data_IF_686792585672
#
_entry.id   IF_686792585672
#
_cell.length_a   1.000
_cell.length_b   1.000
_cell.length_c   1.000
_cell.angle_alpha   90.00
_cell.angle_beta   90.00
_cell.angle_gamma   90.00
#
_symmetry.space_group_name_H-M   'P 1'
#
loop_
_entity.id
_entity.type
_entity.pdbx_description
1 polymer ?
#
# COMPACT_ATOMS: atom_id res chain seq x y z
N UNK A 1 -27.93 27.33 18.28
CA UNK A 1 -26.90 27.89 19.04
C UNK A 1 -26.33 26.97 19.50
N UNK A 2 -26.61 25.78 20.55
CA UNK A 2 -25.61 24.63 21.15
C UNK A 2 -25.29 23.43 19.97
N UNK A 3 -25.62 23.39 18.65
CA UNK A 3 -26.16 22.33 18.08
C UNK A 3 -24.10 22.23 17.21
N UNK A 4 -24.41 23.71 17.20
CA UNK A 4 -22.61 23.94 16.07
C UNK A 4 -21.42 24.33 16.88
N UNK A 5 -21.82 24.27 18.09
CA UNK A 5 -20.38 24.32 19.22
C UNK A 5 -20.24 22.49 19.37
N UNK A 6 -20.91 21.80 19.63
CA UNK A 6 -20.56 20.37 19.93
C UNK A 6 -20.06 19.65 18.59
N UNK A 7 -20.67 20.15 17.27
CA UNK A 7 -19.76 19.89 15.75
C UNK A 7 -18.50 20.32 15.90
N UNK A 8 -18.06 21.58 16.31
CA UNK A 8 -16.70 22.56 16.24
C UNK A 8 -15.58 21.92 17.29
N UNK A 9 -16.45 21.69 18.50
CA UNK A 9 -15.37 20.81 19.40
C UNK A 9 -14.89 19.37 19.36
N UNK A 10 -15.83 18.70 18.91
CA UNK A 10 -15.65 17.01 17.96
C UNK A 10 -14.64 16.97 17.22
N UNK A 11 -14.05 18.41 15.95
CA UNK A 11 -13.50 18.53 14.94
C UNK A 11 -12.13 18.58 15.43
N UNK A 12 -12.05 19.47 16.69
CA UNK A 12 -10.69 20.03 17.14
C UNK A 12 -10.37 18.86 18.03
N UNK A 13 -10.93 18.44 18.99
CA UNK A 13 -10.74 17.08 19.50
C UNK A 13 -10.26 15.73 18.80
N UNK A 14 -10.30 15.38 17.41
CA UNK A 14 -9.61 14.42 16.75
C UNK A 14 -8.51 14.83 15.54
N UNK A 15 -8.16 16.13 15.76
CA UNK A 15 -6.38 16.35 14.93
C UNK A 15 -6.16 15.48 15.77
N UNK A 16 -4.51 14.39 14.65
CA UNK A 16 -3.75 13.60 15.12
C UNK A 16 -2.50 14.37 14.05
N UNK A 17 -1.62 14.64 14.67
CA UNK A 17 -0.14 14.81 14.17
C UNK A 17 0.34 13.64 13.14
N UNK A 18 0.48 13.47 12.12
CA UNK A 18 0.66 11.79 11.31
C UNK A 18 1.83 11.94 10.50
N UNK A 19 2.43 11.27 10.62
CA UNK A 19 4.32 10.92 9.60
C UNK A 19 3.66 10.00 8.34
N UNK A 20 3.81 10.74 7.08
CA UNK A 20 3.71 9.72 6.46
C UNK A 20 5.26 9.62 5.50
N UNK A 21 5.80 8.31 5.68
CA UNK A 21 7.16 8.03 5.44
C UNK A 21 6.81 7.17 4.14
N UNK A 22 7.55 8.26 3.19
CA UNK A 22 7.34 7.53 1.61
C UNK A 22 6.04 8.17 0.96
N UNK A 23 6.00 9.77 0.67
CA UNK A 23 4.76 9.98 -0.53
C UNK A 23 4.97 10.14 -1.51
N UNK A 24 4.62 8.66 -2.08
CA UNK A 24 5.09 8.52 -3.20
C UNK A 24 3.09 8.04 -3.73
N UNK A 25 2.87 7.47 -4.50
CA UNK A 25 1.53 7.44 -5.57
C UNK A 25 0.41 7.64 -4.30
N UNK A 26 0.77 6.26 -3.58
CA UNK A 26 -0.29 6.08 -2.59
C UNK A 26 -0.17 7.19 -1.43
N UNK A 27 1.32 7.46 -0.84
CA UNK A 27 0.69 8.66 0.45
C UNK A 27 0.51 9.70 -0.16
N UNK A 28 1.27 10.45 -1.14
CA UNK A 28 0.37 11.96 -1.94
C UNK A 28 -1.38 11.86 -1.27
N UNK A 29 -1.72 10.58 -2.12
CA UNK A 29 -2.93 10.69 -2.06
C UNK A 29 -3.74 11.15 -0.46
N UNK A 30 -3.38 10.15 0.46
CA UNK A 30 -3.34 9.82 1.86
C UNK A 30 -3.45 11.30 2.24
N UNK A 31 -1.37 11.86 2.06
CA UNK A 31 -1.54 12.92 2.59
C UNK A 31 -2.95 13.85 2.38
N UNK A 32 -2.81 14.29 1.11
CA UNK A 32 -3.52 14.95 0.49
C UNK A 32 -5.74 15.19 1.14
N UNK A 33 -5.95 13.78 2.03
CA UNK A 33 -6.90 13.54 2.14
C UNK A 33 -6.76 13.77 3.79
N UNK A 34 -5.98 13.70 4.38
CA UNK A 34 -5.54 13.56 5.68
C UNK A 34 -5.39 15.15 6.10
N UNK A 35 -4.46 15.94 5.46
CA UNK A 35 -4.71 17.56 5.29
C UNK A 35 -5.95 18.14 5.10
N UNK A 36 -6.78 17.53 4.38
CA UNK A 36 -8.01 17.97 4.20
C UNK A 36 -8.98 18.18 5.54
N UNK A 37 -8.88 16.82 6.33
CA UNK A 37 -9.48 16.60 7.32
C UNK A 37 -8.77 17.10 8.16
N UNK A 38 -8.22 18.29 8.69
CA UNK A 38 -7.45 18.82 9.15
C UNK A 38 -6.49 18.53 10.12
N UNK A 39 -5.77 16.91 9.81
CA UNK A 39 -4.26 16.62 10.69
C UNK A 39 -3.50 17.73 10.33
N UNK A 40 -2.10 17.23 11.02
CA UNK A 40 -1.36 17.86 10.55
C UNK A 40 -0.41 16.78 10.47
N UNK A 41 -0.03 16.94 9.05
CA UNK A 41 0.74 16.23 8.04
C UNK A 41 2.06 16.45 7.77
N UNK A 42 3.10 15.51 8.43
CA UNK A 42 4.67 15.39 7.79
C UNK A 42 4.50 14.30 6.27
N UNK A 43 5.54 14.78 5.65
CA UNK A 43 5.53 13.53 4.65
C UNK A 43 7.09 13.70 4.29
N UNK A 44 7.77 12.53 4.13
CA UNK A 44 9.36 12.36 3.69
C UNK A 44 9.15 11.57 1.87
N UNK A 45 10.16 12.42 1.63
CA UNK A 45 10.41 11.96 -0.08
C UNK A 45 11.71 11.53 0.13
N UNK A 46 12.47 10.95 -0.99
CA UNK A 46 13.61 10.77 -1.15
C UNK A 46 14.10 11.82 -3.01
N UNK A 47 12.92 12.37 -3.31
CA UNK A 47 13.26 12.85 -5.03
C UNK A 47 12.72 14.29 -3.74
N UNK A 48 14.04 15.37 -4.48
CA UNK A 48 13.97 16.81 -4.14
C UNK A 48 13.18 17.54 -5.11
N UNK A 49 12.85 16.91 -6.33
CA UNK A 49 12.29 17.99 -7.35
C UNK A 49 10.94 17.84 -6.89
N UNK A 50 10.06 16.68 -5.75
CA UNK A 50 8.61 16.24 -5.58
C UNK A 50 8.38 17.48 -4.29
N UNK A 51 9.08 18.56 -3.84
CA UNK A 51 8.89 19.05 -2.48
C UNK A 51 7.86 20.33 -2.75
N UNK A 52 7.95 20.60 -3.83
CA UNK A 52 7.24 21.80 -4.31
C UNK A 52 6.15 21.28 -4.49
N UNK A 53 5.58 20.75 -5.03
CA UNK A 53 4.39 19.86 -5.53
C UNK A 53 3.30 19.14 -3.87
N UNK A 54 4.50 18.62 -3.21
CA UNK A 54 3.77 18.36 -1.49
C UNK A 54 3.86 19.27 -0.79
N UNK A 55 4.41 20.61 -0.88
CA UNK A 55 4.54 22.19 -0.32
C UNK A 55 2.68 22.34 -0.65
N UNK A 56 1.68 22.31 -1.55
CA UNK A 56 0.54 22.61 -1.80
C UNK A 56 -0.35 21.47 -1.40
N UNK A 57 0.32 20.24 -0.68
CA UNK A 57 -0.58 19.57 0.43
C UNK A 57 -0.68 20.07 1.48
N UNK A 58 0.42 20.07 1.89
CA UNK A 58 0.92 20.29 3.48
C UNK A 58 2.64 20.76 3.72
N UNK A 59 2.57 22.03 4.41
CA UNK A 59 3.60 22.46 4.88
C UNK A 59 4.99 21.77 5.63
N UNK A 60 4.74 20.79 5.87
CA UNK A 60 5.87 19.32 6.40
C UNK A 60 6.33 19.04 5.64
N UNK A 61 7.56 18.75 4.90
CA UNK A 61 7.90 18.47 4.04
C UNK A 61 9.51 18.05 3.87
N UNK A 62 9.89 16.91 4.23
CA UNK A 62 11.38 16.03 4.53
C UNK A 62 11.71 15.23 3.70
N UNK A 63 12.68 15.64 2.67
CA UNK A 63 13.72 15.20 1.93
C UNK A 63 14.67 14.41 2.70
N UNK A 64 14.45 13.06 2.66
CA UNK A 64 15.10 11.78 3.53
C UNK A 64 15.27 10.62 2.92
N UNK A 65 16.03 9.77 3.42
CA UNK A 65 16.30 8.26 3.23
C UNK A 65 15.36 7.69 4.36
N UNK A 66 14.54 6.63 4.32
CA UNK A 66 13.91 6.09 5.54
C UNK A 66 14.50 5.00 6.13
N UNK A 67 16.70 4.91 5.70
CA UNK A 67 17.21 4.09 6.56
C UNK A 67 17.65 4.96 7.44
N UNK A 68 18.35 6.71 7.27
CA UNK A 68 18.41 7.62 8.24
C UNK A 68 18.03 7.26 9.62
N UNK A 69 18.58 7.25 10.36
CA UNK A 69 18.25 7.31 11.66
C UNK A 69 18.15 8.36 12.29
N UNK A 70 18.34 9.99 12.42
CA UNK A 70 18.73 10.64 12.93
C UNK A 70 17.44 11.39 12.12
N UNK A 71 17.21 11.37 10.87
CA UNK A 71 16.09 12.19 9.82
C UNK A 71 14.50 11.17 10.94
N UNK A 72 14.92 10.19 10.54
CA UNK A 72 13.75 9.67 11.05
C UNK A 72 13.00 9.48 12.66
N UNK A 73 14.25 10.09 13.46
CA UNK A 73 13.65 10.54 14.69
C UNK A 73 13.68 12.11 14.81
N UNK A 74 13.84 12.92 13.93
CA UNK A 74 13.46 14.22 13.78
C UNK A 74 12.18 14.41 12.82
N UNK A 75 11.85 13.38 12.35
CA UNK A 75 10.24 13.33 11.42
C UNK A 75 9.25 12.98 12.46
N UNK A 76 9.42 11.73 13.34
CA UNK A 76 8.57 10.81 14.37
C UNK A 76 8.63 11.66 15.36
N UNK A 77 9.27 12.95 15.77
CA UNK A 77 9.49 13.60 16.99
C UNK A 77 7.72 14.02 16.94
N UNK A 78 6.96 13.84 18.00
CA UNK A 78 5.73 14.48 18.37
C UNK A 78 4.63 14.33 17.39
N UNK A 79 4.75 12.73 17.02
CA UNK A 79 3.61 12.28 15.88
C UNK A 79 3.11 11.56 17.04
N UNK A 80 1.47 11.28 16.24
CA UNK A 80 0.56 10.60 17.22
C UNK A 80 0.61 9.06 16.20
N UNK A 81 0.81 9.23 14.98
CA UNK A 81 0.52 7.93 13.98
C UNK A 81 1.36 8.13 12.84
N UNK A 82 2.01 7.02 12.23
CA UNK A 82 3.00 6.96 11.19
C UNK A 82 1.79 5.79 10.12
N UNK A 83 1.88 6.56 8.97
CA UNK A 83 2.13 5.65 7.44
C UNK A 83 3.49 5.21 6.97
N UNK A 84 3.68 3.89 6.72
CA UNK A 84 4.83 3.53 6.35
C UNK A 84 4.13 3.07 4.73
N UNK A 85 4.47 4.19 3.48
CA UNK A 85 3.81 3.80 2.46
C UNK A 85 4.99 4.00 1.32
N UNK A 86 6.45 3.43 1.58
CA UNK A 86 6.91 3.26 0.59
C UNK A 86 7.05 2.21 -0.66
N UNK A 87 7.81 2.76 -1.85
CA UNK A 87 8.05 2.07 -3.16
C UNK A 87 9.41 2.22 -3.61
N UNK A 88 9.70 1.13 -3.91
CA UNK A 88 11.12 1.18 -4.48
C UNK A 88 11.06 1.18 -5.99
N UNK A 89 12.09 2.60 -6.74
CA UNK A 89 12.51 2.99 -7.74
C UNK A 89 13.74 2.52 -8.44
N UNK A 90 13.89 1.51 -8.92
CA UNK A 90 15.21 1.51 -9.28
C UNK A 90 16.55 2.52 -9.86
N UNK A 91 15.57 3.66 -10.19
CA UNK A 91 16.52 4.65 -10.66
C UNK A 91 17.03 5.84 -9.57
N UNK A 92 16.50 5.53 -8.26
CA UNK A 92 16.85 6.17 -6.78
C UNK A 92 17.84 5.76 -6.44
N UNK A 93 18.47 4.93 -7.11
CA UNK A 93 20.26 4.62 -6.02
C UNK A 93 19.86 4.32 -4.61
N UNK A 94 18.89 3.59 -4.09
CA UNK A 94 18.45 2.60 -3.16
C UNK A 94 17.70 1.20 -3.46
N UNK A 95 19.00 0.18 -2.58
CA UNK A 95 18.41 -0.84 -3.09
C UNK A 95 17.17 -1.58 -2.39
N UNK A 96 16.35 -2.94 -2.88
CA UNK A 96 14.90 -3.01 -2.85
C UNK A 96 15.36 -3.21 -0.96
N UNK A 97 16.40 -3.85 -0.79
CA UNK A 97 16.31 -3.85 1.05
C UNK A 97 16.58 -2.39 1.76
N UNK A 98 17.12 -1.82 1.67
CA UNK A 98 16.84 -0.63 1.83
C UNK A 98 15.77 0.33 1.89
N UNK A 99 15.00 0.14 0.62
CA UNK A 99 13.65 0.79 0.42
C UNK A 99 12.82 0.16 1.82
N UNK A 100 12.35 -0.94 1.92
CA UNK A 100 11.60 -1.88 2.76
C UNK A 100 12.25 -2.25 4.11
N UNK A 101 12.78 -3.11 4.28
CA UNK A 101 13.15 -3.64 5.72
C UNK A 101 14.61 -2.54 6.41
N UNK A 102 14.83 -1.80 6.27
CA UNK A 102 16.36 -0.72 6.74
C UNK A 102 15.39 0.02 6.93
N UNK A 103 14.23 0.76 6.36
CA UNK A 103 13.42 1.69 6.64
C UNK A 103 11.98 1.19 7.98
N UNK A 104 12.08 0.14 8.03
CA UNK A 104 10.89 -0.56 9.16
C UNK A 104 11.98 -0.54 10.03
N UNK A 105 13.12 -1.17 9.70
CA UNK A 105 14.54 -1.49 11.30
C UNK A 105 14.29 0.08 11.87
N UNK A 106 14.34 0.77 11.07
CA UNK A 106 15.02 2.44 11.17
C UNK A 106 13.83 2.69 12.06
N UNK A 107 12.55 2.81 11.57
CA UNK A 107 11.42 3.42 11.79
C UNK A 107 11.00 2.68 13.76
N UNK A 108 11.26 1.15 13.40
CA UNK A 108 10.90 0.55 14.89
C UNK A 108 12.08 0.70 16.15
N UNK A 109 13.06 0.90 15.60
CA UNK A 109 14.26 1.39 16.98
C UNK A 109 13.62 2.65 16.96
N UNK A 110 13.88 3.66 16.17
CA UNK A 110 13.14 5.10 16.94
C UNK A 110 12.04 4.93 17.65
N UNK A 111 10.80 4.17 17.09
CA UNK A 111 9.68 4.46 18.38
C UNK A 111 10.06 3.84 20.05
N UNK A 112 11.59 3.40 20.19
CA UNK A 112 11.52 3.70 21.33
C UNK A 112 12.07 5.34 22.05
N UNK A 113 12.08 6.12 21.39
CA UNK A 113 12.46 7.71 21.43
C UNK A 113 11.31 8.36 21.14
N UNK A 114 10.10 8.01 20.59
CA UNK A 114 9.03 8.30 20.47
C UNK A 114 7.44 7.95 20.69
N UNK A 115 7.30 7.95 22.54
CA UNK A 115 6.32 6.92 22.62
C UNK A 115 4.77 7.60 22.56
N UNK A 116 4.83 8.92 21.71
CA UNK A 116 3.48 8.93 21.46
C UNK A 116 2.35 8.03 20.44
N UNK A 117 3.58 7.98 19.21
CA UNK A 117 2.73 6.88 18.23
C UNK A 117 2.09 5.79 19.00
N UNK A 118 1.03 6.01 18.27
CA UNK A 118 -0.02 4.91 18.97
C UNK A 118 -0.22 3.86 17.98
N UNK A 119 -0.35 4.49 16.83
CA UNK A 119 -0.77 3.72 15.39
C UNK A 119 0.35 3.42 14.17
N UNK A 120 1.08 2.76 13.86
CA UNK A 120 1.73 2.65 12.57
C UNK A 120 0.97 1.97 11.53
N UNK A 121 0.32 2.06 10.28
CA UNK A 121 0.15 1.31 9.10
C UNK A 121 1.16 1.20 8.08
N UNK A 122 1.33 0.70 7.41
CA UNK A 122 1.80 -0.30 6.17
C UNK A 122 1.32 -0.90 5.01
N UNK A 123 1.77 -0.03 4.31
CA UNK A 123 1.14 -0.41 3.15
C UNK A 123 2.17 -1.52 2.18
N UNK A 124 1.64 -2.60 2.92
CA UNK A 124 2.22 -4.04 1.95
C UNK A 124 1.87 -4.95 0.64
N UNK A 125 2.53 -5.48 0.73
CA UNK A 125 2.09 -6.64 -0.67
C UNK A 125 1.85 -8.30 -0.81
N UNK A 126 0.30 -8.28 -1.24
CA UNK A 126 0.54 -9.64 -0.97
C UNK A 126 1.07 -10.87 -1.84
N UNK A 127 2.35 -10.20 -2.56
CA UNK A 127 3.35 -11.43 -3.19
C UNK A 127 4.26 -11.88 -1.97
N UNK A 128 4.24 -11.62 -0.65
CA UNK A 128 4.00 -11.97 -0.21
C UNK A 128 4.35 -13.82 -0.12
N UNK A 129 2.93 -14.08 -0.06
CA UNK A 129 2.13 -15.53 -0.23
C UNK A 129 2.81 -16.37 -1.11
N UNK A 130 3.64 -16.18 -2.12
CA UNK A 130 4.55 -16.73 -3.35
C UNK A 130 3.67 -18.07 -4.26
N UNK A 131 3.93 -18.66 -4.88
CA UNK A 131 2.98 -19.25 -5.59
C UNK A 131 2.15 -20.03 -4.69
N UNK A 132 0.79 -20.37 -4.69
CA UNK A 132 -0.10 -21.41 -4.07
C UNK A 132 -0.87 -21.60 -5.34
N UNK A 133 -0.59 -22.30 -6.50
CA UNK A 133 -0.88 -22.71 -7.44
C UNK A 133 -2.40 -22.02 -7.79
N UNK A 134 -2.70 -20.95 -7.78
CA UNK A 134 -3.77 -20.37 -8.08
C UNK A 134 -5.04 -20.46 -6.71
N UNK A 135 -4.28 -21.23 -6.27
CA UNK A 135 -5.40 -21.69 -4.62
C UNK A 135 -6.03 -20.05 -3.70
N UNK A 136 -7.06 -20.05 -2.96
CA UNK A 136 -7.65 -19.18 -2.37
C UNK A 136 -6.46 -19.28 -0.99
N UNK A 137 -6.18 -17.86 -0.63
CA UNK A 137 -5.29 -17.32 0.64
C UNK A 137 -5.76 -16.28 1.43
N UNK A 138 -6.01 -16.70 2.89
CA UNK A 138 -6.00 -15.74 3.46
C UNK A 138 -4.71 -15.13 4.25
N UNK A 139 -5.31 -14.26 5.12
CA UNK A 139 -4.35 -13.35 6.48
C UNK A 139 -3.48 -14.81 7.38
N UNK A 140 -4.72 -16.48 7.44
CA UNK A 140 -3.91 -17.46 8.02
C UNK A 140 -3.13 -18.30 7.48
N UNK A 141 -3.12 -17.95 6.12
CA UNK A 141 -2.29 -18.60 5.47
C UNK A 141 -0.76 -18.68 5.67
N UNK A 142 -0.39 -19.87 5.32
CA UNK A 142 1.39 -19.67 4.96
C UNK A 142 2.19 -18.90 4.32
N UNK A 143 3.24 -18.00 4.59
CA UNK A 143 3.80 -17.17 3.84
C UNK A 143 4.59 -18.13 3.30
N UNK A 144 4.94 -17.90 2.17
CA UNK A 144 5.84 -19.16 1.00
C UNK A 144 6.93 -18.16 -0.34
N UNK A 145 7.58 -16.43 0.84
CA UNK A 145 7.83 -15.91 -0.69
C UNK A 145 8.47 -16.46 -1.78
N UNK A 146 8.41 -16.36 -3.38
CA UNK A 146 8.93 -17.08 -4.39
C UNK A 146 10.06 -16.29 -4.92
N UNK A 147 10.66 -15.44 -4.48
CA UNK A 147 11.64 -14.57 -4.36
C UNK A 147 11.86 -13.81 -3.20
N UNK A 148 13.84 -13.04 -3.54
CA UNK A 148 14.13 -12.54 -2.42
C UNK A 148 13.42 -10.99 -1.92
N UNK A 149 12.73 -10.46 -3.24
CA UNK A 149 12.07 -9.10 -2.47
C UNK A 149 10.77 -9.55 -2.13
N UNK A 150 10.18 -10.76 -2.53
CA UNK A 150 9.40 -11.11 -1.51
C UNK A 150 9.42 -11.67 0.03
N UNK A 151 10.81 -12.13 0.41
CA UNK A 151 11.46 -12.08 1.42
C UNK A 151 11.78 -10.83 1.94
N UNK A 152 12.10 -9.82 1.44
CA UNK A 152 12.70 -8.41 2.05
C UNK A 152 11.15 -8.31 2.78
N UNK A 153 9.91 -8.24 1.80
CA UNK A 153 9.00 -7.49 1.87
C UNK A 153 8.22 -8.56 3.63
N UNK A 154 7.88 -9.90 3.87
CA UNK A 154 7.91 -10.85 4.43
C UNK A 154 8.48 -10.17 5.69
N UNK A 155 10.09 -10.07 5.92
CA UNK A 155 10.94 -9.62 6.67
C UNK A 155 10.39 -8.22 7.44
N UNK A 156 10.08 -6.86 6.86
CA UNK A 156 9.51 -6.15 6.87
C UNK A 156 8.22 -5.88 7.58
N UNK A 157 7.63 -6.86 7.21
CA UNK A 157 6.24 -7.46 8.37
C UNK A 157 6.67 -7.73 9.88
N UNK A 158 7.25 -8.54 9.50
CA UNK A 158 8.07 -9.40 10.61
C UNK A 158 8.36 -8.26 12.00
N UNK A 159 9.17 -7.52 11.10
CA UNK A 159 10.17 -6.08 11.77
C UNK A 159 8.61 -5.04 12.22
N UNK A 160 7.77 -5.09 11.75
CA UNK A 160 6.85 -3.76 12.06
C UNK A 160 6.19 -4.51 12.92
N UNK A 161 5.66 -5.97 12.97
CA UNK A 161 4.50 -6.61 13.78
C UNK A 161 4.96 -6.23 15.30
N UNK A 162 7.00 -6.61 15.08
CA UNK A 162 7.50 -7.24 16.67
C UNK A 162 7.32 -5.23 17.53
N UNK A 163 6.74 -4.63 16.83
CA UNK A 163 6.32 -2.90 17.23
C UNK A 163 5.15 -3.15 17.93
N UNK A 164 4.47 -4.04 18.16
CA UNK A 164 3.17 -4.08 18.58
C UNK A 164 3.08 -4.35 19.98
N UNK A 165 2.33 -3.60 20.54
CA UNK A 165 2.42 -3.46 21.71
C UNK A 165 0.52 -3.23 22.19
N UNK A 166 0.41 -3.20 23.62
CA UNK A 166 -1.14 -3.35 24.01
C UNK A 166 -1.39 -1.43 23.69
N UNK A 167 -0.45 -0.66 23.26
CA UNK A 167 -0.48 0.78 23.42
C UNK A 167 0.06 1.37 22.16
N UNK A 168 0.63 0.20 21.18
CA UNK A 168 1.00 0.75 19.89
C UNK A 168 0.42 -0.16 19.19
N UNK A 169 -0.68 -0.11 18.13
CA UNK A 169 -1.18 -0.85 17.08
C UNK A 169 -0.20 -0.96 16.03
N UNK A 170 0.09 -1.78 15.16
CA UNK A 170 0.25 -2.24 13.94
C UNK A 170 0.07 -2.88 13.06
N UNK A 171 -0.59 -2.10 11.99
CA UNK A 171 -1.70 -2.88 10.91
C UNK A 171 -1.14 -2.51 9.61
N UNK A 172 -0.85 -3.80 8.57
CA UNK A 172 -0.23 -3.74 7.77
C UNK A 172 -1.80 -4.67 6.87
N UNK A 173 -1.73 -3.61 5.74
CA UNK A 173 -2.63 -3.98 4.64
C UNK A 173 -1.54 -4.23 3.22
N UNK A 174 -1.87 -6.06 2.86
CA UNK A 174 -1.20 -6.40 1.80
C UNK A 174 -1.87 -6.49 0.66
N UNK A 175 -1.13 -5.37 0.06
CA UNK A 175 -2.00 -4.88 -1.11
C UNK A 175 -2.07 -5.34 -2.67
N UNK A 176 -3.39 -5.85 -3.82
CA UNK A 176 -3.14 -6.22 -4.81
C UNK A 176 -2.45 -5.23 -5.85
N UNK A 177 -2.15 -5.38 -6.85
CA UNK A 177 -1.33 -4.67 -8.30
C UNK A 177 -2.22 -3.14 -7.85
N UNK A 178 -1.52 -2.09 -7.94
CA UNK A 178 -1.99 -1.14 -7.39
C UNK A 178 -2.28 -0.42 -9.10
N UNK A 179 -3.91 -0.15 -9.11
CA UNK A 179 -3.71 0.66 -10.08
C UNK A 179 -5.01 2.20 -10.01
N UNK A 180 -5.01 2.83 -11.30
CA UNK A 180 -5.90 4.45 -10.85
C UNK A 180 -5.66 5.52 -11.45
N UNK A 181 -5.83 6.54 -11.31
CA UNK A 181 -5.61 8.04 -11.92
C UNK A 181 -4.06 7.88 -12.42
N UNK A 182 -3.35 8.01 -13.50
CA UNK A 182 -1.82 8.13 -13.47
C UNK A 182 -1.16 6.86 -13.56
N UNK A 183 -2.09 5.94 -13.23
CA UNK A 183 -1.23 4.23 -13.19
C UNK A 183 -2.93 3.36 -14.05
N UNK A 184 -3.37 3.47 -15.33
CA UNK A 184 -4.82 2.90 -15.57
C UNK A 184 -3.94 1.69 -16.20
N UNK A 185 -4.52 0.72 -15.89
CA UNK A 185 -4.37 -0.64 -16.27
C UNK A 185 -3.99 -0.64 -18.03
N UNK A 186 -4.43 0.30 -18.76
CA UNK A 186 -4.29 0.46 -19.64
C UNK A 186 -2.92 0.57 -20.59
N UNK A 187 -2.54 1.32 -19.86
CA UNK A 187 -0.80 1.69 -20.06
C UNK A 187 -0.14 1.02 -19.78
N UNK A 188 -0.49 0.15 -18.35
CA UNK A 188 0.53 -1.03 -18.01
C UNK A 188 0.52 -2.04 -19.26
N UNK A 189 -0.32 -2.27 -19.84
CA UNK A 189 -0.58 -3.62 -20.91
C UNK A 189 -0.75 -3.15 -21.88
N UNK A 190 -1.23 -2.09 -22.51
CA UNK A 190 -1.44 -1.99 -23.83
C UNK A 190 -0.04 -2.22 -25.14
N UNK A 191 1.10 -2.34 -24.19
CA UNK A 191 2.38 -2.70 -24.92
C UNK A 191 2.17 -4.25 -25.44
N UNK A 192 1.24 -5.15 -25.06
CA UNK A 192 0.79 -6.56 -25.45
C UNK A 192 0.29 -6.69 -26.36
N UNK A 193 -0.93 -5.72 -26.81
CA UNK A 193 -1.72 -5.59 -27.70
C UNK A 193 -1.29 -6.22 -29.18
N UNK A 194 -1.80 -7.37 -29.60
CA UNK A 194 -1.02 -8.32 -30.74
C UNK A 194 -0.11 -9.04 -30.62
N UNK A 195 0.50 -8.94 -29.41
CA UNK A 195 1.77 -9.77 -29.10
C UNK A 195 1.74 -11.02 -28.78
N UNK A 196 2.84 -12.16 -28.28
CA UNK A 196 2.53 -13.41 -27.64
C UNK A 196 3.03 -13.23 -26.55
N UNK A 197 2.40 -13.57 -25.82
CA UNK A 197 2.71 -13.85 -24.18
C UNK A 197 3.37 -15.15 -23.40
N UNK A 198 4.46 -15.07 -22.92
CA UNK A 198 4.92 -16.73 -21.74
C UNK A 198 3.80 -17.15 -21.42
N UNK A 199 3.24 -17.99 -21.13
CA UNK A 199 2.47 -18.82 -20.32
C UNK A 199 1.25 -18.60 -20.95
N UNK A 200 0.09 -19.62 -19.96
CA UNK A 200 -1.62 -19.68 -20.57
C UNK A 200 -2.08 -18.95 -20.17
N UNK A 201 -1.88 -17.18 -19.80
CA UNK A 201 -2.54 -16.67 -19.00
C UNK A 201 -3.36 -16.86 -17.71
N UNK A 202 -3.38 -18.45 -17.47
CA UNK A 202 -3.99 -18.84 -16.13
C UNK A 202 -3.91 -18.37 -14.89
N UNK A 203 -3.13 -17.65 -14.54
CA UNK A 203 -2.13 -17.36 -13.46
C UNK A 203 -3.52 -16.36 -12.62
N UNK A 204 -3.30 -16.39 -11.95
CA UNK A 204 -4.66 -15.25 -11.05
C UNK A 204 -3.73 -13.98 -10.75
N UNK A 205 -4.76 -12.99 -11.06
CA UNK A 205 -4.30 -11.90 -10.71
C UNK A 205 -5.23 -10.82 -9.78
N UNK A 206 -4.53 -10.26 -8.91
CA UNK A 206 -5.03 -9.58 -7.95
C UNK A 206 -4.85 -7.87 -7.89
N UNK A 207 -6.35 -6.96 -8.10
CA UNK A 207 -5.96 -5.81 -8.15
C UNK A 207 -6.43 -4.85 -6.82
N UNK A 208 -6.22 -3.86 -6.78
CA UNK A 208 -6.51 -2.73 -5.79
C UNK A 208 -6.82 -1.26 -6.75
N UNK A 209 -8.06 -0.30 -6.71
CA UNK A 209 -7.66 1.03 -6.89
C UNK A 209 -7.44 1.79 -6.07
N UNK A 210 -6.78 2.39 -6.55
CA UNK A 210 -6.12 3.60 -5.48
C UNK A 210 -7.37 4.38 -4.91
N UNK A 211 -7.94 4.78 -5.07
CA UNK A 211 -9.41 4.88 -3.95
C UNK A 211 -9.78 4.21 -2.36
N UNK A 212 -9.80 2.81 -2.91
CA UNK A 212 -9.98 1.91 -2.00
C UNK A 212 -8.38 1.67 -0.92
N UNK A 213 -7.32 1.93 -1.46
CA UNK A 213 -6.39 1.79 -0.68
C UNK A 213 -6.25 3.43 0.21
N UNK A 214 -6.53 4.11 -0.17
CA UNK A 214 -6.84 5.25 0.28
C UNK A 214 -7.71 5.50 1.51
N UNK A 215 -9.30 5.03 0.91
CA UNK A 215 -10.01 4.60 1.89
C UNK A 215 -10.11 3.42 2.95
N UNK A 216 -9.45 2.41 2.59
CA UNK A 216 -8.61 1.71 3.58
C UNK A 216 -7.63 2.13 4.69
N UNK A 217 -6.62 3.12 4.44
CA UNK A 217 -5.92 3.33 5.43
C UNK A 217 -6.63 4.32 6.15
N UNK A 218 -7.61 4.85 5.80
CA UNK A 218 -8.51 5.91 6.67
C UNK A 218 -9.08 4.97 7.67
N UNK A 219 -9.57 4.36 7.29
CA UNK A 219 -10.87 3.22 7.73
C UNK A 219 -9.90 2.61 8.78
N UNK A 220 -8.49 1.99 8.23
CA UNK A 220 -7.52 1.59 9.18
C UNK A 220 -7.40 2.26 10.29
N UNK A 221 -7.26 3.53 10.52
CA UNK A 221 -6.74 4.71 11.32
C UNK A 221 -8.11 4.82 12.26
N UNK A 222 -9.11 5.36 11.63
CA UNK A 222 -10.38 5.60 12.39
C UNK A 222 -10.78 4.55 13.27
N UNK A 223 -10.54 3.17 12.67
CA UNK A 223 -11.46 1.89 13.49
C UNK A 223 -9.61 0.91 14.61
N UNK A 224 -8.60 2.16 14.23
CA UNK A 224 -7.23 1.39 15.08
C UNK A 224 -7.35 0.05 14.77
N UNK A 225 -7.21 -0.54 13.67
CA UNK A 225 -7.02 -1.87 12.91
C UNK A 225 -5.34 -2.30 13.77
N UNK A 226 -5.41 -3.87 13.65
CA UNK A 226 -4.59 -4.39 14.56
C UNK A 226 -3.81 -5.51 13.71
N UNK A 227 -2.93 -5.95 13.46
CA UNK A 227 -2.68 -7.24 12.40
C UNK A 227 -2.75 -6.80 11.51
N UNK A 228 -2.90 -7.96 10.48
CA UNK A 228 -2.63 -8.37 8.83
C UNK A 228 -3.88 -7.96 8.76
N UNK A 229 -3.88 -7.66 7.25
CA UNK A 229 -5.22 -7.49 6.22
C UNK A 229 -5.15 -7.34 4.66
N UNK A 230 -6.03 -8.51 4.09
CA UNK A 230 -5.66 -7.87 2.56
C UNK A 230 -6.58 -7.26 1.94
N UNK A 231 -5.50 -6.54 1.19
CA UNK A 231 -6.50 -5.10 0.33
C UNK A 231 -6.94 -5.42 -1.44
N UNK A 232 -7.28 -6.26 -1.71
CA UNK A 232 -7.78 -6.70 -2.77
C UNK A 232 -9.09 -6.81 -3.12
N UNK A 233 -9.35 -6.75 -4.62
CA UNK A 233 -10.61 -6.74 -5.21
C UNK A 233 -11.47 -7.75 -4.40
N UNK A 234 -13.08 -7.55 -4.68
CA UNK A 234 -13.63 -8.39 -4.58
C UNK A 234 -13.97 -10.11 -5.47
N UNK A 235 -13.44 -10.27 -6.20
CA UNK A 235 -13.24 -10.79 -7.57
C UNK A 235 -12.01 -10.60 -8.04
N UNK A 236 -10.99 -11.79 -7.89
CA UNK A 236 -10.09 -12.23 -8.49
C UNK A 236 -10.09 -12.77 -9.75
N UNK A 237 -9.24 -12.05 -10.84
CA UNK A 237 -9.09 -12.46 -12.53
C UNK A 237 -8.09 -13.20 -12.69
N UNK A 238 -8.21 -14.30 -14.05
CA UNK A 238 -7.22 -14.47 -14.99
C UNK A 238 -7.07 -13.47 -15.60
N UNK A 239 -5.30 -13.91 -15.64
CA UNK A 239 -4.57 -12.81 -16.39
C UNK A 239 -4.76 -12.99 -17.70
N UNK A 240 -5.59 -13.64 -18.44
CA UNK A 240 -6.27 -13.84 -19.88
C UNK A 240 -7.41 -13.31 -20.21
N UNK A 241 -8.02 -13.17 -19.32
CA UNK A 241 -9.20 -12.50 -18.75
C UNK A 241 -9.06 -11.11 -18.94
N UNK A 242 -8.20 -10.24 -17.98
CA UNK A 242 -7.86 -9.21 -17.48
C UNK A 242 -7.79 -8.61 -18.54
N UNK A 243 -6.65 -9.19 -19.59
CA UNK A 243 -6.51 -8.68 -21.08
C UNK A 243 -6.94 -8.71 -22.09
N UNK A 244 -8.06 -9.98 -21.49
CA UNK A 244 -9.21 -9.88 -23.18
C UNK A 244 -10.07 -8.65 -22.83
N UNK A 245 -10.61 -8.37 -21.67
CA UNK A 245 -11.46 -7.40 -21.29
C UNK A 245 -10.93 -6.21 -21.13
N UNK A 246 -9.84 -6.10 -21.14
CA UNK A 246 -8.38 -4.78 -21.32
C UNK A 246 -8.93 -4.67 -22.78
N UNK A 247 -8.27 -5.05 -24.11
CA UNK A 247 -8.19 -5.17 -25.01
C UNK A 247 -9.54 -5.13 -25.68
N UNK A 248 -10.36 -5.51 -25.31
CA UNK A 248 -11.63 -5.20 -26.36
C UNK A 248 -12.27 -4.01 -25.77
N UNK A 249 -12.41 -3.65 -24.65
CA UNK A 249 -12.68 -1.95 -24.11
C UNK A 249 -12.17 -1.01 -24.77
N UNK A 250 -10.64 -0.82 -24.81
CA UNK A 250 -9.79 -0.03 -25.57
C UNK A 250 -9.68 -0.29 -27.13
N UNK A 251 -10.60 -1.50 -28.05
CA UNK A 251 -10.78 -1.46 -29.48
C UNK A 251 -9.12 -2.14 -29.58
N UNK A 252 -7.97 -2.44 -28.58
CA UNK A 252 -7.04 -3.25 -29.32
C UNK A 252 -7.17 -4.63 -29.88
N UNK A 253 -5.92 -4.94 -30.22
CA UNK A 253 -5.38 -6.44 -30.65
C UNK A 253 -5.28 -7.55 -29.33
N UNK A 254 -6.36 -8.38 -29.08
CA UNK A 254 -5.97 -9.53 -28.62
C UNK A 254 -3.81 -10.24 -28.43
N UNK A 255 -3.97 -10.38 -27.01
CA UNK A 255 -3.25 -10.69 -26.45
C UNK A 255 -3.50 -12.42 -26.89
N UNK A 256 -2.10 -13.03 -27.43
CA UNK A 256 -1.80 -14.35 -27.48
C UNK A 256 -1.53 -14.98 -26.61
N UNK A 257 -1.10 -16.58 -26.10
CA UNK A 257 -0.33 -16.99 -25.40
C UNK A 257 0.27 -17.99 -26.31
N UNK A 258 1.68 -18.28 -25.45
CA UNK A 258 2.21 -19.50 -26.17
C UNK A 258 2.58 -21.27 -25.53
N UNK A 259 1.11 -21.01 -24.55
CA UNK A 259 1.12 -22.46 -23.76
C UNK A 259 2.20 -23.14 -22.69
N UNK A 260 4.01 -21.99 -22.81
CA UNK A 260 4.54 -22.49 -22.00
C UNK A 260 3.97 -22.51 -20.15
N UNK A 261 5.03 -23.70 -19.91
CA UNK A 261 4.72 -23.44 -18.35
C UNK A 261 5.24 -22.58 -17.63
N UNK A 262 6.03 -21.56 -17.54
CA UNK A 262 6.65 -20.39 -17.00
C UNK A 262 5.26 -19.42 -16.91
N UNK A 263 5.03 -18.82 -15.81
CA UNK A 263 4.59 -17.71 -15.23
C UNK A 263 5.58 -16.80 -15.72
N UNK A 264 5.06 -15.44 -15.51
CA UNK A 264 5.44 -13.77 -16.02
C UNK A 264 5.25 -13.63 -14.35
N UNK A 265 5.66 -14.46 -13.34
CA UNK A 265 4.76 -13.94 -12.22
C UNK A 265 5.17 -15.12 -10.69
N UNK A 266 6.15 -14.56 -10.10
CA UNK A 266 6.39 -15.93 -9.25
C UNK A 266 5.61 -16.43 -8.14
N UNK A 267 4.29 -15.32 -7.94
CA UNK A 267 3.40 -15.92 -7.39
C UNK A 267 1.81 -15.93 -7.87
N UNK A 268 1.50 -17.07 -7.78
CA UNK A 268 -0.41 -17.15 -8.41
C UNK A 268 -1.21 -17.83 -7.26
N UNK A 269 -2.05 -17.06 -7.31
CA UNK A 269 -2.84 -16.95 -5.93
C UNK A 269 -4.15 -16.57 -5.28
N UNK A 270 -5.20 -16.91 -5.13
CA UNK A 270 -6.37 -16.06 -5.30
C UNK A 270 -6.64 -14.92 -3.74
N UNK A 271 -6.26 -14.02 -3.00
CA UNK A 271 -6.28 -13.62 -2.45
C UNK A 271 -7.73 -12.93 -1.50
N UNK A 272 -8.15 -13.82 -0.61
CA UNK A 272 -9.21 -13.09 0.06
C UNK A 272 -9.19 -11.76 0.58
N UNK A 273 -9.79 -10.86 0.70
CA UNK A 273 -10.20 -9.53 1.13
C UNK A 273 -11.11 -9.65 2.53
N UNK A 274 -11.77 -11.03 2.48
CA UNK A 274 -13.05 -11.16 3.55
C UNK A 274 -12.46 -10.22 5.08
N UNK A 275 -11.51 -10.39 5.97
CA UNK A 275 -11.34 -10.28 7.03
C UNK A 275 -11.65 -8.61 7.08
N UNK A 276 -10.89 -7.98 6.02
CA UNK A 276 -11.27 -6.41 6.62
C UNK A 276 -12.40 -5.86 5.62
N UNK A 277 -13.48 -7.01 5.05
CA UNK A 277 -14.78 -6.79 4.91
C UNK A 277 -15.34 -7.41 6.30
N UNK A 278 -15.43 -7.44 7.09
CA UNK A 278 -16.00 -8.57 8.34
C UNK A 278 -15.64 -7.25 9.15
N UNK A 279 -14.84 -6.54 9.01
CA UNK A 279 -14.44 -5.07 9.73
C UNK A 279 -15.51 -4.00 9.60
N UNK A 280 -16.05 -4.14 8.43
CA UNK A 280 -17.04 -3.02 7.88
C UNK A 280 -16.62 -2.61 6.72
N UNK A 281 -15.74 -2.47 6.43
CA UNK A 281 -14.74 -1.74 4.98
C UNK A 281 -15.44 -2.05 3.71
N UNK A 282 -16.15 -1.33 2.97
CA UNK A 282 -16.76 -1.38 1.48
C UNK A 282 -15.91 -0.81 0.57
N UNK A 283 -15.38 -1.75 -0.25
CA UNK A 283 -14.91 -1.19 -1.19
C UNK A 283 -15.68 -0.59 -2.60
N UNK A 284 -14.78 1.33 -2.64
CA UNK A 284 -15.33 1.82 -3.81
C UNK A 284 -15.79 1.01 -5.33
N UNK A 285 -14.72 0.23 -5.56
CA UNK A 285 -14.51 -0.39 -6.69
C UNK A 285 -13.87 -2.45 -5.98
N UNK A 286 -15.02 -2.52 -6.09
CA UNK A 286 -15.16 -3.93 -5.79
C UNK A 286 -14.56 -5.00 -6.84
N UNK A 287 -14.44 -4.72 -8.15
CA UNK A 287 -14.23 -5.07 -9.37
C UNK A 287 -13.17 -4.39 -10.03
N UNK A 288 -12.07 -4.33 -11.41
CA UNK A 288 -11.48 -3.15 -11.57
C UNK A 288 -12.70 -2.75 -12.63
N UNK A 289 -12.34 -1.92 -12.49
CA UNK A 289 -12.72 -0.49 -13.64
C UNK A 289 -11.65 0.06 -14.51
N UNK A 290 -12.03 -0.23 -16.18
CA UNK A 290 -11.44 0.17 -17.43
C UNK A 290 -11.14 1.56 -17.50
#
# INVERSE_FOLDING_TARGET
MITIVSKVSNILDNRMKIAIIGCGYVGTKVAKLWSQNGHQVTVTTTTPEKVSELKNITSQVVVMKGNDPQAMQDVLQNQDMVLLSVGFRSHVGMEYKQTYLETAQTLVATLKKTPNIQQIIYTGSYSVYGDKNGEWVDENSPVTPASENGNILHQTEQVLLSASTPQQRVCILRLGGIYGPGRELIKIFSRWAGKTRPGTGDDVTNWIHLDDIVGAVEFARERQLQGIYNLVHDVPMKGKELLDSLHKYQGLEKVSWDGSPSSMRPFNARVSNKKLRDEGFKLVHPTIVF
#
